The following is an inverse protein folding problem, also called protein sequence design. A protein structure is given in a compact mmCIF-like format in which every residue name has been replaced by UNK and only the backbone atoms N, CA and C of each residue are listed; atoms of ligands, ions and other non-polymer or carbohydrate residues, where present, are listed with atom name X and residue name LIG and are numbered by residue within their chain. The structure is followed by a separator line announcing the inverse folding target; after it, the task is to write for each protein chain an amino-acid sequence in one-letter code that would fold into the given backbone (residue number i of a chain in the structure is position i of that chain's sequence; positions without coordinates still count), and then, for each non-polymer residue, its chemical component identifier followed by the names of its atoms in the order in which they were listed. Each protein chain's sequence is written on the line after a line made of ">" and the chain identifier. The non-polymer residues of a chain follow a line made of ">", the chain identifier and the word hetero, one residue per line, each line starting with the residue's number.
data_IF_465291982705
#
_entry.id   IF_465291982705
#
_cell.length_a   1.000
_cell.length_b   1.000
_cell.length_c   1.000
_cell.angle_alpha   90.00
_cell.angle_beta   90.00
_cell.angle_gamma   90.00
#
_symmetry.space_group_name_H-M   'P 1'
#
loop_
_entity.id
_entity.type
_entity.pdbx_description
1 polymer ?
#
# COMPACT_ATOMS: atom_id res chain seq x y z
N UNK A 1 19.49 10.77 -8.41
CA UNK A 1 19.12 9.23 -8.54
C UNK A 1 17.90 9.16 -9.60
N UNK A 2 17.81 8.45 -10.30
CA UNK A 2 16.32 8.29 -11.19
C UNK A 2 15.79 6.92 -11.20
N UNK A 3 15.31 7.21 -11.11
CA UNK A 3 13.53 5.50 -10.57
C UNK A 3 12.66 6.05 -12.18
N UNK A 4 12.63 4.65 -12.87
CA UNK A 4 10.97 4.87 -13.90
C UNK A 4 10.78 3.87 -13.98
N UNK A 5 9.43 3.25 -14.16
CA UNK A 5 8.37 2.61 -13.85
C UNK A 5 7.43 2.68 -14.87
N UNK A 6 7.03 1.29 -15.93
CA UNK A 6 6.02 1.50 -16.15
C UNK A 6 4.83 1.15 -15.89
N UNK A 7 3.46 2.08 -15.34
CA UNK A 7 2.13 2.07 -14.92
C UNK A 7 1.41 1.03 -15.27
N UNK A 8 1.12 1.17 -17.04
CA UNK A 8 0.72 0.21 -17.44
C UNK A 8 0.95 -0.29 -19.25
N UNK A 9 0.73 -0.95 -20.09
CA UNK A 9 1.48 -1.53 -21.21
C UNK A 9 1.40 -0.13 -22.60
N UNK A 10 0.06 0.21 -22.06
CA UNK A 10 -0.10 1.29 -23.24
C UNK A 10 0.65 2.96 -22.94
N UNK A 11 0.53 2.74 -21.55
CA UNK A 11 0.46 4.30 -20.77
C UNK A 11 2.07 4.33 -21.41
N UNK A 12 2.33 5.73 -21.18
CA UNK A 12 4.07 6.56 -20.80
C UNK A 12 4.43 5.92 -19.41
N UNK A 13 5.65 6.06 -19.82
CA UNK A 13 7.03 5.35 -17.98
C UNK A 13 6.55 6.71 -17.08
N UNK A 14 6.34 6.12 -15.95
CA UNK A 14 6.58 7.27 -15.60
C UNK A 14 7.89 7.37 -14.68
N UNK A 15 8.29 8.30 -14.67
CA UNK A 15 10.18 8.70 -14.44
C UNK A 15 9.78 9.80 -13.37
N UNK A 16 10.70 9.32 -12.53
CA UNK A 16 10.81 9.75 -11.17
C UNK A 16 12.65 10.51 -10.56
N UNK A 17 12.98 11.29 -10.20
CA UNK A 17 13.99 11.22 -10.23
C UNK A 17 14.29 12.56 -9.26
N UNK A 18 15.64 12.11 -8.49
CA UNK A 18 15.91 13.14 -6.90
C UNK A 18 16.93 13.94 -7.53
N UNK A 19 16.41 15.41 -7.90
CA UNK A 19 17.77 16.13 -7.98
C UNK A 19 17.41 16.82 -6.47
N UNK A 20 18.80 17.94 -6.74
CA UNK A 20 19.60 18.74 -5.19
C UNK A 20 18.10 19.87 -5.19
N UNK A 21 17.08 20.22 -6.02
CA UNK A 21 16.11 20.80 -5.51
C UNK A 21 15.00 20.57 -5.43
N UNK A 22 14.52 18.98 -5.49
CA UNK A 22 13.41 18.46 -5.62
C UNK A 22 13.31 17.03 -6.28
N UNK A 23 11.94 16.52 -6.15
CA UNK A 23 11.49 15.27 -6.59
C UNK A 23 11.37 15.95 -7.74
N UNK A 24 11.82 15.77 -9.10
CA UNK A 24 11.19 15.56 -10.33
C UNK A 24 10.45 14.27 -10.89
N UNK A 25 9.31 14.64 -11.19
CA UNK A 25 8.31 13.77 -12.10
C UNK A 25 7.78 14.42 -13.40
N UNK A 26 7.55 13.19 -13.86
CA UNK A 26 7.51 12.95 -15.51
C UNK A 26 6.32 11.68 -15.65
N UNK A 27 5.18 11.93 -15.75
CA UNK A 27 3.74 10.86 -16.27
C UNK A 27 3.21 11.09 -17.11
N UNK A 28 3.08 10.82 -17.95
CA UNK A 28 2.72 11.07 -19.45
C UNK A 28 2.99 12.27 -19.75
N UNK A 29 1.92 13.31 -20.27
CA UNK A 29 2.49 14.13 -20.40
C UNK A 29 2.82 15.70 -19.69
N UNK A 30 2.85 14.78 -18.43
CA UNK A 30 2.52 15.88 -17.36
C UNK A 30 4.20 16.06 -16.67
N UNK A 31 4.71 16.91 -16.06
CA UNK A 31 6.14 16.81 -15.62
C UNK A 31 5.71 18.01 -14.36
N UNK A 32 6.41 17.70 -13.27
CA UNK A 32 6.69 18.93 -12.43
C UNK A 32 7.84 18.43 -11.33
N UNK A 33 8.12 19.46 -10.78
CA UNK A 33 8.79 19.63 -9.69
C UNK A 33 8.56 19.82 -8.52
N UNK A 34 8.65 18.84 -7.34
CA UNK A 34 8.25 19.11 -6.06
C UNK A 34 9.27 19.30 -5.17
N UNK A 35 9.44 20.41 -4.53
CA UNK A 35 10.64 20.89 -3.65
C UNK A 35 9.80 19.45 -2.46
N UNK A 36 11.40 19.30 -1.26
CA UNK A 36 11.53 18.66 -0.59
C UNK A 36 10.29 19.15 0.59
N UNK A 37 10.43 20.47 0.94
CA UNK A 37 9.37 21.15 1.95
C UNK A 37 8.17 21.35 1.70
N UNK A 38 7.61 21.06 0.32
CA UNK A 38 6.29 20.90 -0.40
C UNK A 38 5.59 19.83 0.12
N UNK A 39 6.57 18.52 0.22
CA UNK A 39 6.15 17.41 0.24
C UNK A 39 5.64 17.09 1.99
N UNK A 40 4.16 17.08 2.04
CA UNK A 40 3.34 17.44 3.42
C UNK A 40 3.23 15.75 3.92
N UNK A 41 3.03 14.64 2.71
CA UNK A 41 2.50 13.30 3.46
C UNK A 41 3.21 12.14 2.12
N UNK A 42 4.09 11.30 3.00
CA UNK A 42 4.15 9.91 2.31
C UNK A 42 3.62 8.69 3.27
N UNK A 43 2.78 8.22 2.12
CA UNK A 43 2.08 6.59 2.81
C UNK A 43 3.02 5.89 2.00
N UNK A 44 3.08 4.58 2.65
CA UNK A 44 3.41 3.54 2.15
C UNK A 44 2.56 2.30 2.31
N UNK A 45 2.12 1.57 1.25
CA UNK A 45 1.19 0.71 1.73
C UNK A 45 1.40 -0.31 0.64
N UNK A 46 1.10 -1.45 1.49
CA UNK A 46 1.57 -3.11 0.71
C UNK A 46 -0.20 -3.63 0.64
N UNK A 47 -0.10 -3.46 -1.01
CA UNK A 47 -1.59 -4.10 -1.75
C UNK A 47 -1.61 -4.81 -2.66
N UNK A 48 -1.14 -6.32 -2.09
CA UNK A 48 -0.99 -7.52 -2.93
C UNK A 48 -2.63 -7.84 -3.37
N UNK A 49 -2.49 -8.01 -4.88
CA UNK A 49 -3.81 -8.52 -5.18
C UNK A 49 -4.04 -9.98 -5.90
N UNK A 50 -4.57 -10.62 -5.80
CA UNK A 50 -4.48 -12.17 -6.48
C UNK A 50 -3.47 -12.70 -6.92
N UNK A 51 -2.71 -12.50 -8.06
CA UNK A 51 -1.69 -13.02 -8.73
C UNK A 51 -0.40 -12.03 -8.58
N UNK A 52 -0.33 -10.88 -7.43
CA UNK A 52 0.87 -9.98 -7.40
C UNK A 52 0.93 -10.09 -5.62
N UNK A 53 1.98 -10.58 -5.23
CA UNK A 53 2.68 -10.99 -4.19
C UNK A 53 3.59 -9.66 -3.66
N UNK A 54 3.88 -8.76 -4.17
CA UNK A 54 5.23 -7.86 -3.73
C UNK A 54 4.74 -6.79 -4.57
N UNK A 55 3.54 -6.14 -4.54
CA UNK A 55 3.23 -4.87 -5.01
C UNK A 55 3.31 -4.10 -3.84
N UNK A 56 4.52 -3.29 -3.36
CA UNK A 56 4.61 -1.72 -2.62
C UNK A 56 4.27 -0.60 -3.71
N UNK A 57 3.49 0.04 -2.77
CA UNK A 57 3.06 1.78 -3.27
C UNK A 57 3.34 2.70 -1.99
N UNK A 58 3.92 3.54 -2.89
CA UNK A 58 4.25 5.37 -1.93
C UNK A 58 2.81 6.05 -2.94
N UNK A 59 2.35 6.61 -1.59
CA UNK A 59 1.78 7.23 -2.33
C UNK A 59 2.39 8.69 -1.88
N UNK A 60 3.13 9.97 -2.00
CA UNK A 60 3.54 10.55 -2.01
C UNK A 60 2.03 11.95 -2.32
N UNK A 61 2.24 13.50 -1.29
CA UNK A 61 1.23 13.98 -1.03
C UNK A 61 1.60 15.47 -1.23
N UNK A 62 1.70 16.43 -1.54
CA UNK A 62 2.08 17.90 -1.68
C UNK A 62 1.31 18.74 -0.90
N UNK A 63 2.00 19.96 -0.02
CA UNK A 63 1.37 21.20 0.54
C UNK A 63 0.36 22.20 -0.49
N UNK A 64 -0.66 22.17 -0.52
CA UNK A 64 -1.21 22.85 -1.39
C UNK A 64 -1.84 21.83 -2.54
N UNK A 65 -2.26 20.59 -2.57
CA UNK A 65 -2.76 19.68 -3.01
C UNK A 65 -2.18 18.90 -4.33
N UNK A 66 -2.50 17.99 -4.83
CA UNK A 66 -2.12 17.18 -5.38
C UNK A 66 -1.55 15.49 -5.14
N UNK A 67 -1.74 14.29 -5.57
CA UNK A 67 -1.17 13.25 -5.18
C UNK A 67 -0.54 12.24 -6.33
N UNK A 68 1.14 11.87 -5.61
CA UNK A 68 1.73 11.47 -6.91
C UNK A 68 1.38 9.79 -6.48
N UNK A 69 1.10 8.22 -6.93
CA UNK A 69 1.34 7.31 -6.42
C UNK A 69 2.57 6.91 -7.36
N UNK A 70 3.24 6.14 -6.41
CA UNK A 70 4.67 5.18 -6.97
C UNK A 70 4.28 4.19 -6.71
N UNK A 71 4.78 2.99 -7.44
CA UNK A 71 4.51 1.61 -7.39
C UNK A 71 5.94 0.95 -7.63
N UNK A 72 6.30 0.23 -6.61
CA UNK A 72 7.34 -0.90 -6.51
C UNK A 72 6.95 -1.85 -8.30
N UNK A 73 6.23 -1.37 -9.05
CA UNK A 73 6.18 -2.81 -9.71
C UNK A 73 6.10 -1.99 -11.01
N UNK A 74 6.67 -2.57 -12.29
CA UNK A 74 6.78 -2.10 -13.96
C UNK A 74 6.49 -3.12 -14.62
N UNK A 75 5.12 -2.67 -15.31
CA UNK A 75 4.92 -3.87 -16.84
C UNK A 75 5.73 -3.94 -17.91
N UNK A 76 6.08 -4.94 -17.85
CA UNK A 76 7.32 -5.45 -18.85
C UNK A 76 6.54 -5.69 -19.99
N UNK A 77 5.71 -6.80 -19.77
CA UNK A 77 4.80 -7.50 -21.11
C UNK A 77 3.66 -7.68 -20.06
N UNK A 78 2.40 -8.15 -21.18
CA UNK A 78 0.89 -8.70 -20.63
C UNK A 78 1.40 -10.15 -19.21
N UNK A 79 2.18 -10.77 -20.03
CA UNK A 79 1.96 -12.23 -18.64
C UNK A 79 3.88 -11.56 -17.92
N UNK A 80 4.54 -10.97 -17.70
CA UNK A 80 5.48 -10.80 -17.11
C UNK A 80 5.86 -8.73 -16.43
N UNK A 81 5.85 -8.90 -15.19
CA UNK A 81 6.02 -7.52 -14.42
C UNK A 81 7.33 -8.06 -14.00
N UNK A 82 8.24 -7.52 -14.02
CA UNK A 82 9.82 -7.81 -13.02
C UNK A 82 9.55 -6.98 -12.00
N UNK A 83 10.13 -8.09 -10.97
CA UNK A 83 10.21 -7.02 -9.70
C UNK A 83 11.51 -6.11 -9.60
N UNK A 84 11.12 -5.16 -8.93
CA UNK A 84 12.00 -3.78 -9.42
C UNK A 84 11.98 -3.58 -7.54
N UNK A 85 12.48 -4.43 -6.80
CA UNK A 85 12.37 -4.30 -5.38
C UNK A 85 13.35 -3.65 -4.82
N UNK A 86 14.50 -4.02 -5.52
CA UNK A 86 15.68 -3.36 -4.87
C UNK A 86 15.85 -1.53 -5.41
N UNK A 87 15.60 -1.39 -6.18
CA UNK A 87 15.41 -0.31 -7.11
C UNK A 87 14.33 0.30 -6.73
N UNK A 88 13.11 0.08 -6.06
CA UNK A 88 11.86 0.98 -5.14
C UNK A 88 12.44 1.25 -3.89
N UNK A 89 12.98 0.47 -3.31
CA UNK A 89 13.72 0.08 -1.70
C UNK A 89 14.96 1.51 -1.91
N UNK A 90 15.76 1.73 -2.55
CA UNK A 90 17.07 2.19 -2.76
C UNK A 90 16.55 3.86 -2.99
N UNK A 91 15.77 3.75 -4.16
CA UNK A 91 14.61 5.39 -4.23
C UNK A 91 14.29 5.77 -2.83
N UNK A 92 13.17 5.35 -2.06
CA UNK A 92 12.36 5.46 -1.51
C UNK A 92 13.19 5.97 0.36
N UNK A 93 14.41 4.81 0.13
CA UNK A 93 15.44 5.29 1.21
C UNK A 93 15.95 6.88 1.16
N UNK A 94 16.50 6.79 -0.38
CA UNK A 94 17.16 7.93 -0.85
C UNK A 94 16.21 9.37 -0.84
N UNK A 95 14.89 9.67 -1.00
CA UNK A 95 14.41 10.31 -0.83
C UNK A 95 13.92 10.81 0.60
N UNK A 96 13.67 9.82 1.49
CA UNK A 96 13.98 9.87 2.91
C UNK A 96 14.97 10.79 3.49
N UNK A 97 16.00 10.59 3.49
CA UNK A 97 16.96 11.10 3.36
C UNK A 97 17.41 12.31 2.78
N UNK A 98 17.38 12.86 1.94
CA UNK A 98 16.87 14.19 1.18
C UNK A 98 15.82 15.21 1.81
N UNK A 99 14.60 14.35 2.11
CA UNK A 99 13.36 15.21 2.75
C UNK A 99 14.24 14.96 3.86
N UNK A 100 14.92 14.64 4.85
CA UNK A 100 15.20 14.61 6.35
C UNK A 100 16.10 15.95 6.27
N UNK A 101 17.27 16.08 5.67
CA UNK A 101 18.28 17.33 4.86
C UNK A 101 17.61 17.84 4.93
N UNK A 102 16.41 18.42 3.93
CA UNK A 102 15.98 19.45 3.97
C UNK A 102 15.32 19.81 4.99
N UNK A 103 15.17 19.38 6.18
CA UNK A 103 14.28 19.92 7.16
C UNK A 103 12.96 19.67 6.96
N UNK A 104 12.39 18.74 6.16
CA UNK A 104 11.01 17.89 5.95
C UNK A 104 10.34 17.93 6.58
N UNK A 105 8.95 18.57 7.31
CA UNK A 105 7.99 18.01 8.03
C UNK A 105 6.90 17.11 7.83
N UNK A 106 7.54 16.51 6.68
CA UNK A 106 6.43 15.39 5.98
C UNK A 106 5.67 14.52 7.08
N UNK A 107 4.78 14.24 6.96
CA UNK A 107 3.68 13.19 7.66
C UNK A 107 3.88 12.35 7.30
N UNK A 108 4.86 11.16 7.63
CA UNK A 108 5.11 9.43 7.24
C UNK A 108 4.21 8.71 7.69
N UNK A 109 3.19 8.01 6.74
CA UNK A 109 2.69 6.69 7.83
C UNK A 109 2.52 5.57 6.78
N UNK A 110 2.64 4.17 7.55
CA UNK A 110 2.59 2.94 6.60
C UNK A 110 1.36 2.29 6.61
N UNK A 111 0.70 1.55 6.13
CA UNK A 111 -0.03 0.63 5.96
C UNK A 111 -1.86 1.49 5.69
N UNK A 112 -3.01 1.25 5.67
CA UNK A 112 -4.16 1.66 4.93
C UNK A 112 -4.51 2.77 5.71
N UNK A 113 -5.10 3.51 5.24
CA UNK A 113 -5.59 4.91 6.21
C UNK A 113 -6.13 4.95 7.25
N UNK A 114 -6.12 5.17 8.14
CA UNK A 114 -7.19 4.81 9.10
C UNK A 114 -8.34 4.71 8.99
N UNK A 115 -9.16 5.77 7.98
CA UNK A 115 -10.46 5.47 8.06
C UNK A 115 -10.92 4.45 7.25
N UNK A 116 -10.16 3.95 5.86
CA UNK A 116 -10.50 2.20 5.46
C UNK A 116 -9.96 1.76 6.08
N UNK A 117 -8.88 1.77 7.17
CA UNK A 117 -8.64 0.77 8.20
C UNK A 117 -9.95 0.40 9.24
N UNK A 118 -10.31 1.20 9.78
CA UNK A 118 -11.58 1.30 10.45
C UNK A 118 -12.97 0.73 9.80
N UNK A 119 -12.95 1.35 8.56
CA UNK A 119 -14.50 0.50 7.27
C UNK A 119 -13.97 -1.00 7.09
N UNK A 120 -12.62 -1.15 6.66
CA UNK A 120 -12.47 -2.45 6.56
C UNK A 120 -12.86 -3.41 8.33
N UNK A 121 -12.38 -3.18 9.21
CA UNK A 121 -12.74 -3.77 10.55
C UNK A 121 -14.30 -3.74 10.73
N UNK A 122 -15.18 -2.88 10.39
CA UNK A 122 -16.19 -2.83 10.76
C UNK A 122 -16.89 -3.81 9.69
N UNK A 123 -16.62 -3.49 8.55
CA UNK A 123 -17.16 -4.92 7.51
C UNK A 123 -17.18 -6.69 8.19
N UNK A 124 -15.93 -6.20 8.60
CA UNK A 124 -15.02 -7.75 9.60
C UNK A 124 -16.31 -8.13 10.27
N UNK A 125 -16.54 -7.07 11.77
CA UNK A 125 -17.34 -7.34 12.70
C UNK A 125 -18.48 -7.53 12.09
N UNK A 126 -19.03 -6.73 11.27
CA UNK A 126 -20.59 -7.70 10.82
C UNK A 126 -20.80 -8.72 10.43
N UNK A 127 -19.75 -9.13 9.57
CA UNK A 127 -19.45 -10.42 8.46
C UNK A 127 -19.26 -11.34 9.50
N UNK A 128 -18.42 -11.04 11.06
CA UNK A 128 -18.33 -12.25 12.28
C UNK A 128 -19.59 -11.87 12.71
N UNK A 129 -20.32 -11.00 12.93
CA UNK A 129 -22.06 -10.79 13.06
C UNK A 129 -22.67 -11.88 12.62
N UNK A 130 -22.98 -11.43 11.55
CA UNK A 130 -23.90 -12.30 10.57
C UNK A 130 -23.31 -14.26 10.55
N UNK A 131 -22.41 -13.92 10.29
CA UNK A 131 -21.49 -15.56 10.91
C UNK A 131 -22.34 -16.36 11.87
N UNK A 132 -21.85 -15.34 12.99
CA UNK A 132 -22.37 -16.14 14.49
C UNK A 132 -23.67 -16.54 14.30
N UNK A 133 -24.36 -15.76 13.83
CA UNK A 133 -26.06 -15.42 14.19
C UNK A 133 -26.31 -16.94 12.79
N UNK A 134 -25.76 -17.16 11.71
CA UNK A 134 -25.65 -18.00 11.10
C UNK A 134 -25.72 -19.48 11.67
N UNK A 135 -24.83 -19.59 12.16
CA UNK A 135 -24.25 -20.54 13.09
C UNK A 135 -25.35 -20.94 14.31
N UNK A 136 -25.44 -19.97 14.85
CA UNK A 136 -26.57 -20.34 16.42
C UNK A 136 -27.58 -21.21 15.38
N UNK A 137 -28.01 -20.80 14.04
CA UNK A 137 -29.62 -20.94 13.76
C UNK A 137 -29.47 -22.28 13.01
N UNK A 138 -27.94 -22.39 12.52
CA UNK A 138 -27.69 -24.26 12.38
C UNK A 138 -27.88 -25.09 13.11
N UNK A 139 -27.09 -24.63 14.35
CA UNK A 139 -26.92 -25.56 15.32
C UNK A 139 -28.63 -25.74 16.06
N UNK A 140 -29.33 -24.56 15.97
CA UNK A 140 -31.02 -24.57 16.66
C UNK A 140 -31.40 -25.48 15.22
N UNK A 141 -31.12 -25.51 14.56
CA UNK A 141 -32.27 -27.03 13.45
C UNK A 141 -31.33 -28.07 13.49
N UNK A 142 -30.57 -28.35 14.20
CA UNK A 142 -29.35 -29.55 14.15
C UNK A 142 -29.02 -30.14 12.79
N UNK A 143 -28.69 -28.82 11.91
CA UNK A 143 -27.86 -29.09 10.53
C UNK A 143 -26.54 -28.85 11.18
N UNK A 144 -25.66 -30.10 11.55
CA UNK A 144 -24.12 -30.06 11.77
C UNK A 144 -23.58 -29.61 10.74
N UNK A 145 -23.81 -30.14 9.55
CA UNK A 145 -23.15 -30.26 8.34
C UNK A 145 -23.28 -28.76 8.12
N UNK A 146 -23.81 -28.02 7.91
CA UNK A 146 -23.98 -26.65 8.01
C UNK A 146 -22.91 -25.62 8.75
N UNK A 147 -23.35 -26.22 10.24
CA UNK A 147 -22.30 -25.38 11.15
C UNK A 147 -20.63 -25.91 10.84
N UNK A 148 -20.47 -26.82 10.89
CA UNK A 148 -19.14 -27.08 10.03
C UNK A 148 -18.41 -26.33 9.12
N UNK A 149 -19.89 -26.37 8.12
CA UNK A 149 -19.27 -25.46 7.27
C UNK A 149 -18.95 -23.87 7.12
N UNK A 150 -19.83 -22.99 8.08
CA UNK A 150 -19.11 -22.12 8.52
C UNK A 150 -18.07 -22.04 9.28
N UNK A 151 -18.18 -22.91 10.00
CA UNK A 151 -16.54 -22.99 10.87
C UNK A 151 -15.36 -22.67 9.58
N UNK A 152 -15.73 -23.91 8.90
CA UNK A 152 -14.34 -24.28 7.98
C UNK A 152 -14.06 -22.73 7.23
N UNK A 153 -15.02 -22.48 6.79
CA UNK A 153 -15.15 -20.92 5.75
C UNK A 153 -14.79 -19.84 6.65
N UNK A 154 -15.08 -19.48 7.89
CA UNK A 154 -14.41 -18.71 9.02
C UNK A 154 -13.59 -18.57 9.30
N UNK A 155 -12.84 -19.81 9.05
CA UNK A 155 -11.03 -20.12 9.41
C UNK A 155 -10.25 -20.06 8.14
N UNK A 156 -10.98 -20.28 7.44
CA UNK A 156 -10.18 -20.09 5.63
C UNK A 156 -10.11 -18.51 5.69
N UNK A 157 -11.57 -17.71 5.80
CA UNK A 157 -11.64 -16.27 5.71
C UNK A 157 -10.49 -15.37 6.94
N UNK A 158 -10.47 -16.16 7.92
CA UNK A 158 -9.20 -15.62 8.64
C UNK A 158 -8.09 -15.73 8.82
N UNK A 159 -7.99 -16.84 7.97
CA UNK A 159 -6.28 -17.00 7.50
C UNK A 159 -5.81 -15.86 6.10
N UNK A 160 -6.86 -16.14 5.48
CA UNK A 160 -7.03 -15.15 3.86
C UNK A 160 -6.77 -13.27 4.04
N UNK A 161 -7.65 -13.12 5.61
CA UNK A 161 -8.20 -11.83 5.45
C UNK A 161 -6.86 -11.15 7.06
N UNK A 162 -7.09 -11.89 7.27
CA UNK A 162 -6.18 -11.95 8.85
C UNK A 162 -4.49 -11.29 8.31
N UNK A 163 -4.00 -11.79 7.67
CA UNK A 163 -2.84 -11.52 7.42
C UNK A 163 -2.66 -10.08 6.43
N UNK A 164 -3.56 -9.99 5.53
CA UNK A 164 -3.66 -8.35 5.46
C UNK A 164 -4.16 -7.63 5.87
N UNK A 165 -5.03 -7.65 7.13
CA UNK A 165 -5.44 -6.53 8.05
C UNK A 165 -4.06 -6.56 9.38
N UNK A 166 -3.59 -7.32 9.70
CA UNK A 166 -2.06 -7.36 10.07
C UNK A 166 -1.68 -6.66 9.70
N UNK A 167 -0.89 -6.97 8.44
CA UNK A 167 0.59 -6.44 7.83
C UNK A 167 0.25 -4.83 7.28
N UNK A 168 -1.58 -4.69 7.00
CA UNK A 168 -1.64 -3.06 6.53
C UNK A 168 -2.12 -2.03 8.36
N UNK A 169 -1.87 -2.62 9.08
CA UNK A 169 -2.22 -1.81 10.51
C UNK A 169 -1.76 -0.25 10.32
N UNK A 170 -2.70 0.59 10.82
CA UNK A 170 -2.08 2.14 10.45
C UNK A 170 -1.10 2.51 11.19
N UNK A 171 0.32 2.80 10.78
CA UNK A 171 1.40 3.33 11.62
C UNK A 171 1.82 4.49 11.35
N UNK A 172 2.53 5.12 12.01
CA UNK A 172 3.42 6.61 11.81
C UNK A 172 4.44 5.95 12.14
N UNK A 173 5.16 6.91 11.38
CA UNK A 173 7.20 6.21 11.06
C UNK A 173 7.37 7.48 11.09
N UNK A 174 9.01 7.85 11.10
CA UNK A 174 10.20 8.55 11.15
C UNK A 174 11.18 8.51 10.30
N UNK A 175 11.68 9.22 9.49
CA UNK A 175 12.77 9.41 8.61
C UNK A 175 13.89 7.97 9.11
N UNK A 176 14.20 8.24 9.80
CA UNK A 176 15.80 7.16 10.61
C UNK A 176 14.78 5.81 10.95
N UNK A 177 13.33 5.73 11.08
CA UNK A 177 12.90 4.36 10.80
C UNK A 177 11.98 3.71 10.03
N UNK A 178 11.97 3.74 8.89
CA UNK A 178 11.92 3.28 7.43
C UNK A 178 11.00 1.50 7.97
N UNK A 179 9.64 1.70 7.78
CA UNK A 179 8.85 -0.18 8.38
C UNK A 179 9.41 -1.29 7.79
N UNK A 180 10.58 -1.57 7.64
CA UNK A 180 11.25 -3.11 6.95
C UNK A 180 10.13 -4.07 6.31
N UNK A 181 8.74 -4.34 7.27
CA UNK A 181 8.05 -5.12 6.62
C UNK A 181 7.22 -4.38 4.91
N UNK A 182 7.24 -3.06 4.89
CA UNK A 182 7.01 -2.41 3.47
C UNK A 182 7.90 -1.99 2.47
N UNK A 183 8.93 -2.34 2.85
CA UNK A 183 10.07 -2.58 1.73
C UNK A 183 10.62 -4.23 1.31
N UNK A 184 10.71 -4.48 0.58
CA UNK A 184 11.09 -5.85 -0.08
C UNK A 184 12.58 -6.06 0.89
#
# INVERSE_FOLDING_TARGET
>A
MSYAYKASLIGSAHRFELTDAGLSWHIGGRSGLWRYDEISAIRLSFRPVSMQQHRFRADVSRSGGGRIAILSTSWQTAALMAPQDNGFRDFIVELHARMAKAGSRAVLTAGLGRNTYAAVLAFMAVLTVAMTGLLIRALMIDAFAGALFILGFAALFAWQVGGFVRRNQPQSYSFDRVPKALLP
#
